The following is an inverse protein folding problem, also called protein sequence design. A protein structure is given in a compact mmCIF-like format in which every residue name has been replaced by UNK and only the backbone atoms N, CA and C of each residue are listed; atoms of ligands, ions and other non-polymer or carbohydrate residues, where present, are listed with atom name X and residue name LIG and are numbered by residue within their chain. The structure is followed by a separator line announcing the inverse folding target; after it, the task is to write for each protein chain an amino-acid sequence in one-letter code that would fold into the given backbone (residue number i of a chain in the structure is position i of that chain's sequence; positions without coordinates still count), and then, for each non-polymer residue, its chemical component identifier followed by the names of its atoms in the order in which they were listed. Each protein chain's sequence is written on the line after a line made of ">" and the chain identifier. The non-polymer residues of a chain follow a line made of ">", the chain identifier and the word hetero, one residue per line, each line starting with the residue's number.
data_IF_733805091206
#
_entry.id   IF_733805091206
#
_cell.length_a   1.000
_cell.length_b   1.000
_cell.length_c   1.000
_cell.angle_alpha   90.00
_cell.angle_beta   90.00
_cell.angle_gamma   90.00
#
_symmetry.space_group_name_H-M   'P 1'
#
loop_
_entity.id
_entity.type
_entity.pdbx_description
1 polymer ?
#
# COMPACT_ATOMS: atom_id res chain seq x y z
N UNK A 1 21.62 12.50 8.98
CA UNK A 1 20.81 10.59 9.00
C UNK A 1 19.79 10.94 8.68
N UNK A 2 19.16 9.83 8.11
CA UNK A 2 17.82 9.51 7.61
C UNK A 2 16.97 7.65 8.35
N UNK A 3 15.93 8.26 8.56
CA UNK A 3 15.40 7.44 9.21
C UNK A 3 14.36 6.45 8.57
N UNK A 4 14.32 5.85 7.44
CA UNK A 4 13.18 5.41 6.48
C UNK A 4 11.93 4.88 7.36
N UNK A 5 10.95 4.14 6.81
CA UNK A 5 9.82 3.56 6.94
C UNK A 5 10.04 1.96 6.45
N UNK A 6 11.18 1.55 5.38
CA UNK A 6 11.41 0.57 4.92
C UNK A 6 12.27 -0.51 5.92
N UNK A 7 11.88 -1.29 6.28
CA UNK A 7 12.93 -2.11 6.72
C UNK A 7 13.21 -3.32 6.32
N UNK A 8 13.12 -3.07 4.64
CA UNK A 8 14.65 -3.98 4.04
C UNK A 8 15.75 -2.52 3.63
N UNK A 9 15.45 -1.83 3.96
CA UNK A 9 16.42 -0.63 3.88
C UNK A 9 17.91 -1.36 5.29
N UNK A 10 18.81 -0.92 4.78
CA UNK A 10 19.95 -1.64 5.41
C UNK A 10 20.32 -0.35 5.85
N UNK A 11 21.11 -0.28 7.84
CA UNK A 11 21.97 0.66 7.48
C UNK A 11 23.05 0.66 7.22
N UNK A 12 23.24 2.14 6.79
CA UNK A 12 24.72 2.75 6.35
C UNK A 12 25.05 3.93 5.25
N UNK A 13 25.97 4.00 5.22
CA UNK A 13 26.23 5.08 4.19
C UNK A 13 25.89 4.77 3.09
N UNK A 14 25.06 5.95 1.93
CA UNK A 14 24.38 5.74 0.68
C UNK A 14 25.66 6.04 -0.38
N UNK A 15 25.98 4.75 -1.16
CA UNK A 15 27.10 4.65 -1.75
C UNK A 15 26.75 4.71 -3.21
N UNK A 16 27.23 4.44 -4.67
CA UNK A 16 27.49 4.55 -5.70
C UNK A 16 26.82 5.80 -6.26
N UNK A 17 25.99 5.43 -7.42
CA UNK A 17 25.14 6.69 -8.17
C UNK A 17 24.39 7.63 -7.20
N UNK A 18 23.62 7.23 -6.40
CA UNK A 18 22.63 8.15 -5.29
C UNK A 18 23.90 8.78 -4.34
N UNK A 19 24.91 7.87 -4.14
CA UNK A 19 25.83 8.93 -3.04
C UNK A 19 26.88 10.12 -3.57
N UNK A 20 27.10 9.59 -4.76
CA UNK A 20 28.19 10.35 -5.55
C UNK A 20 26.89 11.88 -5.72
N UNK A 21 26.13 11.28 -6.15
CA UNK A 21 24.61 12.50 -6.44
C UNK A 21 24.31 13.31 -5.05
N UNK A 22 24.01 12.67 -4.29
CA UNK A 22 24.09 13.67 -3.18
C UNK A 22 25.09 14.51 -2.44
N UNK A 23 26.89 13.93 -2.64
CA UNK A 23 27.85 14.52 -2.17
C UNK A 23 28.35 15.46 -3.16
N UNK A 24 27.92 15.09 -4.29
CA UNK A 24 27.85 16.63 -4.97
C UNK A 24 26.49 18.08 -4.96
N UNK A 25 25.82 17.56 -4.35
CA UNK A 25 24.98 18.43 -3.66
C UNK A 25 25.08 18.80 -1.94
N UNK A 26 26.32 18.85 -1.83
CA UNK A 26 27.12 19.14 -0.58
C UNK A 26 26.67 18.23 0.67
N UNK A 27 25.80 17.25 0.62
CA UNK A 27 25.71 16.46 1.96
C UNK A 27 26.32 14.37 1.80
N UNK A 28 26.36 14.05 2.68
CA UNK A 28 26.25 12.38 2.70
C UNK A 28 24.85 11.76 3.48
N UNK A 29 24.51 11.20 2.73
CA UNK A 29 23.37 10.34 3.17
C UNK A 29 23.50 9.12 4.01
N UNK A 30 23.16 9.18 5.33
CA UNK A 30 23.65 7.82 6.11
C UNK A 30 22.11 7.17 6.61
N UNK A 31 21.63 6.26 6.43
CA UNK A 31 20.28 5.85 6.77
C UNK A 31 20.90 4.86 8.13
N UNK A 32 19.57 4.91 8.77
CA UNK A 32 19.47 4.32 9.94
C UNK A 32 18.23 3.05 9.70
N UNK A 33 18.58 1.87 9.54
CA UNK A 33 17.74 0.78 9.47
C UNK A 33 16.11 1.09 10.34
N UNK A 34 14.96 0.67 9.53
CA UNK A 34 13.79 0.49 10.23
C UNK A 34 13.49 -0.53 11.55
N UNK A 35 13.34 -0.69 12.57
CA UNK A 35 12.03 -0.95 13.55
C UNK A 35 11.64 -0.37 14.51
N UNK A 36 10.86 -1.29 15.03
CA UNK A 36 9.70 -0.53 16.23
C UNK A 36 10.29 -0.51 17.34
N UNK A 37 11.39 -1.39 17.92
CA UNK A 37 12.52 -1.03 18.62
C UNK A 37 13.09 0.03 18.84
N UNK A 38 13.49 0.21 17.62
CA UNK A 38 14.42 1.85 17.23
C UNK A 38 13.42 2.99 17.23
N UNK A 39 12.61 2.92 16.61
CA UNK A 39 11.25 4.10 16.62
C UNK A 39 11.29 4.30 18.14
N UNK A 40 10.73 3.63 19.02
CA UNK A 40 10.52 3.55 20.49
C UNK A 40 11.48 3.96 21.42
N UNK A 41 12.88 3.44 21.02
CA UNK A 41 14.44 4.08 21.47
C UNK A 41 14.51 5.92 21.01
N UNK A 42 14.16 5.72 20.16
CA UNK A 42 14.17 7.34 19.24
C UNK A 42 13.39 8.40 19.74
N UNK A 43 12.29 7.84 20.14
CA UNK A 43 10.87 8.95 20.62
C UNK A 43 11.29 8.54 22.21
N UNK A 44 12.07 7.55 22.88
CA UNK A 44 12.34 7.69 24.68
C UNK A 44 13.02 8.64 24.85
N UNK A 45 14.48 8.87 23.96
CA UNK A 45 15.39 9.48 23.83
C UNK A 45 15.47 11.02 23.50
N UNK A 46 14.87 10.90 22.89
CA UNK A 46 14.64 12.08 22.15
C UNK A 46 15.78 12.48 21.41
N UNK A 47 16.62 11.39 20.88
CA UNK A 47 17.68 11.57 20.14
C UNK A 47 17.13 11.25 18.74
N UNK A 48 16.64 12.14 17.81
CA UNK A 48 16.11 11.76 16.22
C UNK A 48 17.31 11.83 15.32
N UNK A 49 17.34 11.57 14.08
CA UNK A 49 17.76 11.57 13.01
C UNK A 49 17.32 12.86 12.38
N UNK A 50 18.28 13.06 11.58
CA UNK A 50 17.94 14.65 11.00
C UNK A 50 16.72 14.63 10.31
N UNK A 51 16.47 13.60 9.32
CA UNK A 51 15.26 13.75 9.09
C UNK A 51 14.94 11.92 9.27
N UNK A 52 12.99 11.97 9.36
CA UNK A 52 12.88 10.76 9.91
C UNK A 52 11.41 10.42 9.10
N UNK A 53 10.71 9.66 8.92
CA UNK A 53 9.75 8.87 8.39
C UNK A 53 9.11 9.04 10.23
N UNK A 54 7.78 9.65 9.99
CA UNK A 54 7.49 10.16 11.49
C UNK A 54 5.70 9.63 11.14
N UNK A 55 5.44 8.22 11.94
CA UNK A 55 4.12 8.11 12.24
C UNK A 55 3.40 8.62 12.70
N UNK A 56 1.97 8.44 11.59
CA UNK A 56 1.13 9.59 12.29
C UNK A 56 0.79 9.90 14.07
N UNK A 57 0.43 8.69 14.18
CA UNK A 57 0.46 8.43 15.72
C UNK A 57 0.98 8.69 16.56
N UNK A 58 2.63 9.32 16.22
CA UNK A 58 3.63 9.44 17.20
C UNK A 58 4.11 11.23 16.64
N UNK A 59 3.51 11.80 15.67
CA UNK A 59 3.31 13.22 15.48
C UNK A 59 3.34 13.83 16.33
N UNK A 60 2.18 13.93 17.27
CA UNK A 60 1.80 15.09 18.01
C UNK A 60 2.90 15.05 19.51
N UNK A 61 3.35 13.85 19.92
CA UNK A 61 3.53 13.84 20.75
C UNK A 61 5.15 14.47 20.89
N UNK A 62 5.35 14.34 19.42
CA UNK A 62 7.31 14.76 19.31
C UNK A 62 7.00 16.22 19.22
N UNK A 63 6.07 16.60 18.34
CA UNK A 63 5.65 18.29 18.33
C UNK A 63 5.65 18.83 19.78
N UNK A 64 4.49 18.59 20.54
CA UNK A 64 5.05 18.69 21.72
C UNK A 64 6.01 18.59 23.00
N UNK A 65 6.44 17.74 22.42
CA UNK A 65 7.87 17.33 23.10
C UNK A 65 9.21 18.47 22.29
N UNK A 66 8.85 18.86 21.50
CA UNK A 66 9.96 19.75 20.91
C UNK A 66 10.74 19.05 19.98
N UNK A 67 10.68 18.38 19.89
CA UNK A 67 11.50 16.90 18.77
C UNK A 67 11.82 17.69 17.77
N UNK A 68 10.74 18.25 16.84
CA UNK A 68 10.98 19.03 15.47
C UNK A 68 10.97 20.20 15.31
N UNK A 69 11.19 20.46 14.34
CA UNK A 69 11.78 21.52 13.45
C UNK A 69 10.55 22.29 12.86
N UNK A 70 9.98 23.44 13.34
CA UNK A 70 8.76 24.25 12.53
C UNK A 70 9.58 24.58 11.53
N UNK A 71 8.94 23.97 10.22
CA UNK A 71 9.12 23.98 8.83
C UNK A 71 8.71 25.29 8.35
N UNK A 72 7.61 26.48 8.70
CA UNK A 72 6.91 27.20 8.17
C UNK A 72 7.88 28.60 7.76
N UNK A 73 9.19 28.32 8.81
CA UNK A 73 10.25 29.34 8.44
C UNK A 73 11.08 29.01 7.61
N UNK A 74 11.10 28.14 7.25
CA UNK A 74 11.88 27.36 5.61
C UNK A 74 11.50 27.01 4.88
N UNK A 75 10.06 27.49 4.64
CA UNK A 75 9.11 26.74 3.36
C UNK A 75 9.77 27.45 2.00
N UNK A 76 10.11 28.87 2.35
CA UNK A 76 10.51 30.18 1.38
C UNK A 76 11.53 29.21 0.80
N UNK A 77 12.71 28.37 1.72
CA UNK A 77 14.09 27.94 0.80
C UNK A 77 13.52 26.83 0.24
N UNK A 78 12.54 26.14 0.16
CA UNK A 78 12.08 24.72 -0.35
C UNK A 78 11.56 24.84 -1.76
N UNK A 79 12.31 25.18 -2.69
CA UNK A 79 11.76 25.76 -4.28
C UNK A 79 11.35 24.71 -5.09
N UNK A 80 11.65 23.51 -4.95
CA UNK A 80 11.54 22.14 -5.55
C UNK A 80 9.79 21.90 -4.58
N UNK A 81 9.97 22.05 -3.52
CA UNK A 81 8.62 21.67 -2.08
C UNK A 81 7.58 22.52 -2.98
N UNK A 82 7.39 23.77 -3.32
CA UNK A 82 7.04 25.11 -3.92
C UNK A 82 6.34 24.50 -5.24
N UNK A 83 6.96 23.84 -5.88
CA UNK A 83 6.71 23.85 -7.30
C UNK A 83 5.44 22.51 -7.57
N UNK A 84 5.16 21.90 -6.69
CA UNK A 84 4.19 21.43 -6.56
C UNK A 84 2.62 22.17 -6.46
N UNK A 85 1.87 21.88 -7.10
CA UNK A 85 0.81 23.05 -7.21
C UNK A 85 -0.61 22.63 -5.75
N UNK A 86 -0.58 21.45 -5.72
CA UNK A 86 -0.80 21.01 -4.22
C UNK A 86 -0.21 20.94 -3.17
N UNK A 87 1.16 21.76 -3.16
CA UNK A 87 1.62 21.94 -1.88
C UNK A 87 1.04 22.69 -0.35
N UNK A 88 0.01 23.92 -1.20
CA UNK A 88 -0.19 24.80 -0.67
C UNK A 88 -1.70 24.49 0.46
N UNK A 89 -2.52 23.20 -0.24
CA UNK A 89 -3.19 22.95 0.57
C UNK A 89 -3.13 21.22 1.27
N UNK A 90 -2.14 20.92 0.80
CA UNK A 90 -1.61 19.75 1.54
C UNK A 90 -1.21 20.37 3.16
N UNK A 91 -0.08 21.67 3.22
CA UNK A 91 0.40 22.05 3.96
C UNK A 91 -0.75 22.76 5.06
N UNK A 92 -1.64 23.67 4.46
CA UNK A 92 -3.25 23.94 5.29
C UNK A 92 -3.66 23.09 6.02
N UNK A 93 -3.59 21.35 5.52
CA UNK A 93 -4.49 20.66 5.82
C UNK A 93 -3.51 20.18 7.40
N UNK A 94 -2.26 20.37 7.42
CA UNK A 94 -1.27 19.77 7.82
C UNK A 94 -1.41 20.43 9.39
N UNK A 95 -1.45 22.26 8.91
CA UNK A 95 -1.84 23.14 9.87
C UNK A 95 -2.88 22.97 10.33
N UNK A 96 -3.99 22.68 9.60
CA UNK A 96 -5.39 22.36 10.59
C UNK A 96 -5.34 21.09 11.89
N UNK A 97 -4.71 19.95 10.76
CA UNK A 97 -5.11 18.51 11.44
C UNK A 97 -4.01 17.76 12.33
N UNK A 98 -2.68 18.65 11.63
CA UNK A 98 -1.82 17.90 12.00
C UNK A 98 -0.58 17.95 12.94
N UNK A 99 -1.39 19.53 13.22
CA UNK A 99 0.17 20.19 13.95
C UNK A 99 0.15 20.53 15.70
N UNK A 100 -0.48 19.15 16.34
CA UNK A 100 -0.87 18.89 17.53
C UNK A 100 -1.39 20.62 17.92
N UNK A 101 -2.37 21.52 17.24
CA UNK A 101 -2.96 22.57 17.80
C UNK A 101 -2.20 23.99 17.82
N UNK A 102 -1.04 23.60 17.12
CA UNK A 102 0.09 24.99 17.32
C UNK A 102 -0.37 26.00 15.64
N UNK A 103 -0.93 25.38 14.44
CA UNK A 103 -1.09 25.63 13.52
C UNK A 103 0.17 26.20 12.81
N UNK A 104 1.12 25.06 12.89
CA UNK A 104 2.42 25.23 12.19
C UNK A 104 2.91 24.23 11.49
N UNK A 105 3.52 23.83 10.49
CA UNK A 105 4.07 22.71 9.88
C UNK A 105 5.39 21.96 10.45
N UNK A 106 5.27 21.22 10.83
CA UNK A 106 6.48 20.12 11.39
C UNK A 106 6.58 18.89 10.60
N UNK A 107 5.90 18.56 10.00
CA UNK A 107 6.10 17.59 8.90
C UNK A 107 5.49 17.70 7.53
N UNK A 108 6.46 17.10 6.46
CA UNK A 108 5.99 16.90 4.60
C UNK A 108 4.81 16.05 4.76
N UNK A 109 3.57 15.92 4.05
CA UNK A 109 2.95 14.70 3.99
C UNK A 109 3.44 13.58 2.88
N UNK A 110 3.86 12.58 3.14
CA UNK A 110 4.97 11.93 1.52
C UNK A 110 3.63 11.61 0.53
N UNK A 111 2.78 12.09 0.53
CA UNK A 111 1.36 12.17 -0.36
C UNK A 111 1.24 13.31 -0.42
N UNK A 112 1.33 13.88 -1.45
CA UNK A 112 1.10 15.19 -1.95
C UNK A 112 0.66 15.48 -3.20
N UNK A 113 -0.60 15.90 -3.88
CA UNK A 113 -0.76 16.04 -4.93
C UNK A 113 -2.17 14.97 -5.50
N UNK A 114 -3.18 15.67 -6.37
CA UNK A 114 -3.65 15.05 -7.35
C UNK A 114 -3.25 14.27 -8.61
N UNK A 115 -2.40 12.75 -8.61
CA UNK A 115 -1.95 12.45 -9.71
C UNK A 115 -3.42 12.15 -10.23
N UNK A 116 -4.42 11.80 -9.96
CA UNK A 116 -5.93 11.25 -10.91
C UNK A 116 -5.92 12.29 -12.23
N UNK A 117 -6.04 13.27 -11.70
CA UNK A 117 -6.75 14.49 -12.65
C UNK A 117 -5.41 14.31 -14.01
N UNK A 118 -4.41 14.00 -13.38
CA UNK A 118 -3.21 14.51 -14.38
C UNK A 118 -2.86 12.95 -15.62
N UNK A 119 -3.50 12.19 -15.04
CA UNK A 119 -3.06 10.82 -15.70
C UNK A 119 -4.56 10.15 -16.43
N UNK A 120 -5.28 11.12 -16.58
CA UNK A 120 -6.59 10.07 -17.32
C UNK A 120 -6.43 8.39 -18.03
N UNK A 121 -5.08 8.84 -18.86
CA UNK A 121 -4.77 7.62 -19.39
C UNK A 121 -4.28 6.19 -18.86
N UNK A 122 -3.98 6.27 -17.25
CA UNK A 122 -3.85 5.50 -16.46
C UNK A 122 -5.25 4.27 -15.74
N UNK A 123 -6.38 5.22 -16.61
CA UNK A 123 -8.00 4.31 -16.52
C UNK A 123 -7.74 2.57 -16.95
N UNK A 124 -6.73 2.58 -16.95
CA UNK A 124 -6.79 0.90 -17.58
C UNK A 124 -5.81 -0.35 -16.39
N UNK A 125 -5.03 0.79 -15.67
CA UNK A 125 -4.18 0.63 -14.93
C UNK A 125 -4.09 -0.97 -14.11
N UNK A 126 -2.96 -1.54 -14.93
CA UNK A 126 -2.32 -2.48 -14.32
C UNK A 126 -2.66 -3.03 -12.57
N UNK A 127 -2.64 -1.88 -11.50
CA UNK A 127 -2.99 -2.14 -10.11
C UNK A 127 -4.62 -2.79 -9.78
N UNK A 128 -5.58 -2.94 -10.72
CA UNK A 128 -6.91 -3.01 -10.74
C UNK A 128 -7.50 -4.64 -11.11
N UNK A 129 -6.89 -4.77 -11.82
CA UNK A 129 -6.65 -6.31 -12.58
C UNK A 129 -6.68 -7.27 -12.26
N UNK A 130 -7.83 -8.51 -12.35
CA UNK A 130 -7.48 -9.65 -11.63
C UNK A 130 -5.90 -10.08 -12.01
N UNK A 131 -5.18 -10.87 -11.74
CA UNK A 131 -4.09 -11.59 -11.84
C UNK A 131 -3.78 -12.73 -11.87
N UNK A 132 -3.39 -13.85 -13.30
CA UNK A 132 -3.57 -15.03 -13.23
C UNK A 132 -2.22 -15.73 -13.58
N UNK A 133 -2.24 -16.90 -12.82
CA UNK A 133 -0.72 -17.61 -13.43
C UNK A 133 -1.22 -17.82 -14.77
N UNK A 134 -0.30 -17.50 -15.85
CA UNK A 134 -0.73 -17.23 -17.24
C UNK A 134 -0.44 -18.63 -17.96
N UNK A 135 0.54 -18.93 -17.54
CA UNK A 135 0.77 -20.49 -17.99
C UNK A 135 0.08 -21.60 -17.62
N UNK A 136 -0.66 -21.44 -16.91
CA UNK A 136 -1.82 -22.59 -15.84
C UNK A 136 -3.03 -22.25 -16.36
N UNK A 137 -3.35 -21.16 -16.28
CA UNK A 137 -4.48 -20.44 -17.28
C UNK A 137 -5.00 -20.58 -18.82
N UNK A 138 -3.41 -20.53 -19.52
CA UNK A 138 -3.45 -20.99 -21.19
C UNK A 138 -3.63 -22.77 -21.34
N UNK A 139 -2.81 -23.72 -20.26
CA UNK A 139 -2.54 -24.86 -20.34
C UNK A 139 -4.54 -25.43 -20.07
N UNK A 140 -4.94 -24.84 -19.19
CA UNK A 140 -6.55 -25.10 -19.11
C UNK A 140 -7.98 -24.66 -20.24
N UNK A 141 -7.17 -24.45 -21.35
CA UNK A 141 -7.70 -23.45 -22.88
C UNK A 141 -8.02 -22.34 -22.37
N UNK A 142 -7.60 -21.12 -21.78
CA UNK A 142 -7.87 -20.05 -21.01
C UNK A 142 -9.18 -18.97 -21.51
N UNK A 143 -9.77 -20.27 -20.72
CA UNK A 143 -11.64 -19.98 -20.80
C UNK A 143 -11.86 -18.51 -20.12
N UNK A 144 -12.87 -18.03 -20.85
CA UNK A 144 -13.26 -16.33 -20.46
C UNK A 144 -13.78 -16.53 -19.39
N UNK A 145 -13.72 -15.59 -18.19
CA UNK A 145 -14.10 -15.05 -16.97
C UNK A 145 -14.65 -13.80 -17.57
N UNK A 146 -16.23 -13.83 -17.09
CA UNK A 146 -17.02 -12.93 -17.10
C UNK A 146 -17.57 -12.34 -16.08
N UNK A 147 -16.94 -12.75 -14.90
CA UNK A 147 -17.77 -12.68 -13.59
C UNK A 147 -16.79 -12.93 -12.66
N UNK A 148 -16.86 -12.61 -11.02
CA UNK A 148 -16.16 -13.05 -9.73
C UNK A 148 -16.37 -14.39 -9.90
N UNK A 149 -17.59 -15.32 -10.21
CA UNK A 149 -18.46 -16.35 -10.23
C UNK A 149 -17.54 -17.22 -10.86
N UNK A 150 -17.64 -16.73 -12.13
CA UNK A 150 -16.72 -17.74 -13.06
C UNK A 150 -14.72 -17.66 -12.71
N UNK A 151 -14.56 -16.51 -11.70
CA UNK A 151 -13.18 -16.41 -11.72
C UNK A 151 -13.11 -18.20 -10.43
N UNK A 152 -13.85 -18.16 -9.67
CA UNK A 152 -13.63 -19.25 -8.40
C UNK A 152 -13.40 -20.36 -9.91
N UNK A 153 -14.68 -21.43 -10.45
CA UNK A 153 -14.37 -22.01 -11.03
C UNK A 153 -13.10 -22.17 -11.97
N UNK A 154 -12.36 -21.30 -12.63
CA UNK A 154 -11.20 -20.71 -13.31
C UNK A 154 -10.01 -21.23 -12.18
N UNK A 155 -9.91 -20.53 -11.04
CA UNK A 155 -9.11 -20.85 -10.02
C UNK A 155 -9.24 -22.27 -9.50
N UNK A 156 -10.43 -23.33 -9.65
CA UNK A 156 -10.23 -24.68 -9.28
C UNK A 156 -9.90 -25.64 -10.25
N UNK A 157 -9.95 -25.08 -11.59
CA UNK A 157 -9.58 -25.88 -12.83
C UNK A 157 -7.93 -25.72 -13.17
N UNK A 158 -7.40 -24.31 -12.41
CA UNK A 158 -6.54 -23.79 -12.76
C UNK A 158 -5.54 -24.63 -11.55
N UNK A 159 -6.02 -24.69 -10.05
CA UNK A 159 -5.66 -25.64 -8.97
C UNK A 159 -5.46 -27.41 -9.67
N UNK A 160 -6.37 -27.71 -10.17
CA UNK A 160 -6.55 -29.15 -10.60
C UNK A 160 -5.19 -29.25 -11.51
N UNK A 161 -4.81 -28.45 -12.70
CA UNK A 161 -4.28 -28.55 -13.58
C UNK A 161 -2.97 -28.49 -13.23
N UNK A 162 -2.24 -27.50 -12.06
CA UNK A 162 -1.08 -27.59 -11.64
C UNK A 162 -1.22 -27.74 -10.27
N UNK A 163 -1.14 -28.78 -9.68
CA UNK A 163 -1.48 -29.01 -8.07
C UNK A 163 -0.45 -28.97 -7.35
N UNK A 164 0.90 -29.06 -7.82
CA UNK A 164 1.81 -28.44 -7.60
C UNK A 164 3.15 -27.76 -8.65
N UNK A 165 4.00 -26.50 -7.92
CA UNK A 165 5.08 -25.94 -8.36
C UNK A 165 6.04 -27.15 -8.91
N UNK A 166 7.02 -26.67 -9.76
CA UNK A 166 8.06 -27.26 -10.41
C UNK A 166 9.33 -27.52 -9.06
N UNK A 167 9.23 -26.93 -7.78
CA UNK A 167 9.83 -27.73 -6.74
C UNK A 167 9.35 -28.47 -5.54
N UNK A 168 7.92 -28.73 -6.25
CA UNK A 168 7.26 -29.47 -5.25
C UNK A 168 5.95 -28.77 -4.17
N UNK A 169 6.48 -27.78 -4.24
CA UNK A 169 5.14 -26.90 -3.63
C UNK A 169 3.81 -26.92 -4.11
N UNK A 170 3.32 -27.32 -2.86
CA UNK A 170 1.82 -27.03 -3.20
C UNK A 170 0.94 -25.93 -3.54
N UNK A 171 0.32 -25.76 -4.93
CA UNK A 171 -0.22 -24.57 -5.48
C UNK A 171 -1.82 -24.11 -4.75
N UNK A 172 -2.24 -23.57 -4.71
CA UNK A 172 -3.64 -23.37 -4.19
C UNK A 172 -4.03 -22.29 -5.54
N UNK A 173 -5.53 -22.06 -5.85
CA UNK A 173 -6.39 -21.13 -6.05
C UNK A 173 -5.94 -20.19 -5.95
N UNK A 174 -5.70 -19.80 -3.99
CA UNK A 174 -5.23 -18.17 -3.86
C UNK A 174 -4.30 -18.27 -2.13
N UNK A 175 -3.52 -17.80 -2.04
CA UNK A 175 -2.50 -17.59 -0.93
C UNK A 175 -3.13 -15.72 -0.74
N UNK A 176 -3.19 -16.13 1.06
CA UNK A 176 -3.99 -14.62 1.39
C UNK A 176 -2.93 -14.71 2.66
N UNK A 177 -3.29 -13.27 3.05
CA UNK A 177 -2.37 -12.48 4.11
C UNK A 177 -3.35 -12.36 5.47
N UNK A 178 -3.55 -12.96 6.53
CA UNK A 178 -4.23 -12.43 7.44
C UNK A 178 -3.48 -12.54 8.62
N UNK A 179 -1.91 -11.94 8.59
CA UNK A 179 -1.39 -11.93 9.88
C UNK A 179 -2.02 -10.35 10.70
N UNK A 180 -0.58 -10.16 11.98
CA UNK A 180 -0.76 -9.53 12.62
C UNK A 180 -1.13 -7.49 11.72
N UNK A 181 -0.38 -7.32 10.97
CA UNK A 181 -0.12 -6.56 10.13
C UNK A 181 -1.17 -6.05 8.69
N UNK A 182 -1.84 -6.79 8.61
CA UNK A 182 -2.31 -6.61 7.59
C UNK A 182 -3.97 -7.16 7.86
N UNK A 183 -4.52 -7.99 8.74
CA UNK A 183 -5.80 -8.44 9.14
C UNK A 183 -6.49 -8.56 8.24
N UNK A 184 -6.54 -9.58 7.40
CA UNK A 184 -7.44 -9.85 6.05
C UNK A 184 -7.60 -8.66 5.46
N UNK A 185 -7.39 -7.27 5.49
CA UNK A 185 -7.48 -5.73 4.51
C UNK A 185 -6.45 -6.14 3.49
N UNK A 186 -5.63 -6.26 3.29
CA UNK A 186 -5.10 -5.98 2.10
C UNK A 186 -6.00 -7.73 1.20
N UNK A 187 -6.69 -7.96 1.58
CA UNK A 187 -7.47 -8.69 0.69
C UNK A 187 -8.52 -8.73 0.33
N UNK A 188 -9.36 -7.67 1.14
CA UNK A 188 -10.50 -7.01 0.81
C UNK A 188 -10.36 -5.38 0.37
N UNK A 189 -9.03 -5.12 0.34
CA UNK A 189 -8.38 -3.83 -0.30
C UNK A 189 -8.13 -4.52 -1.89
N UNK A 190 -8.01 -5.65 -2.48
CA UNK A 190 -7.60 -6.15 -3.42
C UNK A 190 -9.51 -6.05 -3.92
N UNK A 191 -10.21 -7.14 -3.83
CA UNK A 191 -11.68 -6.95 -3.65
C UNK A 191 -12.13 -5.80 -3.99
N UNK A 192 -12.35 -5.12 -3.54
CA UNK A 192 -12.67 -2.94 -3.81
C UNK A 192 -12.01 -2.82 -5.06
N UNK A 193 -10.74 -3.00 -4.89
CA UNK A 193 -10.12 -2.51 -6.44
C UNK A 193 -10.76 -3.43 -8.20
N UNK A 194 -10.98 -4.66 -8.11
CA UNK A 194 -11.14 -5.17 -8.64
C UNK A 194 -12.47 -5.27 -9.27
N UNK A 195 -13.01 -4.82 -8.25
CA UNK A 195 -14.70 -4.23 -8.22
C UNK A 195 -14.61 -2.80 -8.63
N UNK A 196 -13.84 -1.96 -8.33
CA UNK A 196 -13.94 -0.86 -9.10
C UNK A 196 -13.71 0.63 -8.02
N UNK A 197 -13.83 0.04 -6.58
CA UNK A 197 -14.11 0.67 -5.98
C UNK A 197 -13.07 1.45 -5.04
N UNK A 198 -13.13 2.35 -4.59
CA UNK A 198 -11.60 2.82 -3.57
C UNK A 198 -12.10 1.74 -2.41
N UNK A 199 -10.67 1.09 -2.07
CA UNK A 199 -10.41 0.61 -0.49
C UNK A 199 -10.74 1.07 0.18
N UNK A 200 -11.89 1.98 0.62
CA UNK A 200 -12.08 2.62 1.81
C UNK A 200 -12.43 2.33 2.65
N UNK A 201 -11.51 2.55 4.23
CA UNK A 201 -12.45 3.20 5.31
C UNK A 201 -13.13 2.07 6.20
N UNK A 202 -12.40 0.61 5.85
CA UNK A 202 -13.24 -0.01 6.65
C UNK A 202 -12.62 0.32 8.22
N UNK A 203 -11.99 1.26 8.45
CA UNK A 203 -11.63 2.02 9.81
C UNK A 203 -13.27 2.57 10.48
N UNK A 204 -13.34 3.44 9.57
CA UNK A 204 -15.20 4.24 9.46
C UNK A 204 -15.93 3.07 9.13
N UNK A 205 -15.98 2.12 8.88
CA UNK A 205 -17.10 1.38 8.42
C UNK A 205 -18.00 1.69 7.58
N UNK A 206 -17.58 2.08 6.39
CA UNK A 206 -17.92 3.07 5.24
C UNK A 206 -16.87 2.31 4.06
N UNK A 207 -18.19 2.08 2.80
CA UNK A 207 -17.51 1.74 1.24
C UNK A 207 -17.86 3.28 0.65
N UNK A 208 -16.62 3.85 -0.34
CA UNK A 208 -17.14 4.59 -1.36
C UNK A 208 -17.13 4.24 -2.52
N UNK A 209 -18.42 4.35 -3.06
CA UNK A 209 -18.39 4.73 -4.63
C UNK A 209 -17.83 5.88 -5.11
N UNK A 210 -16.57 5.05 -5.73
CA UNK A 210 -15.96 6.80 -6.31
C UNK A 210 -16.73 7.22 -7.69
N UNK A 211 -18.01 6.15 -8.31
CA UNK A 211 -18.69 7.37 -10.03
C UNK A 211 -19.33 7.68 -9.52
N UNK A 212 -20.29 7.62 -8.32
CA UNK A 212 -21.57 8.08 -7.82
C UNK A 212 -21.48 9.29 -6.97
N UNK A 213 -20.47 9.04 -6.20
CA UNK A 213 -19.74 10.09 -4.95
C UNK A 213 -20.55 9.47 -3.52
N UNK A 214 -21.23 8.46 -3.65
CA UNK A 214 -22.01 7.94 -2.39
C UNK A 214 -21.19 7.22 -1.73
N UNK A 215 -21.91 7.24 -0.26
CA UNK A 215 -21.15 6.64 0.98
C UNK A 215 -22.37 5.47 1.24
N UNK A 216 -21.60 3.45 1.25
CA UNK A 216 -22.16 2.96 1.68
C UNK A 216 -21.97 2.51 3.00
N UNK A 217 -22.59 1.94 4.46
CA UNK A 217 -22.08 1.45 4.97
C UNK A 217 -21.86 -0.30 4.88
N UNK A 218 -20.92 -0.85 5.26
CA UNK A 218 -20.06 -2.17 4.79
C UNK A 218 -20.72 -2.79 6.12
N UNK A 219 -21.72 -2.99 6.74
CA UNK A 219 -22.44 -3.73 7.37
C UNK A 219 -23.86 -3.81 6.91
N UNK A 220 -23.82 -3.04 5.52
CA UNK A 220 -25.20 -3.56 5.10
C UNK A 220 -24.96 -5.01 4.26
N UNK A 221 -26.05 -5.73 4.13
CA UNK A 221 -26.33 -7.12 3.45
C UNK A 221 -25.51 -7.40 1.97
N UNK A 222 -26.17 -6.09 1.51
CA UNK A 222 -25.53 -5.63 -0.28
C UNK A 222 -24.71 -4.92 -0.41
N UNK A 223 -23.70 -4.60 0.57
CA UNK A 223 -22.56 -3.78 0.83
C UNK A 223 -21.46 -5.01 0.01
N UNK A 224 -20.90 -4.06 -0.50
CA UNK A 224 -19.93 -4.74 -1.53
C UNK A 224 -18.80 -5.38 -0.43
N UNK A 225 -18.27 -5.22 0.74
CA UNK A 225 -17.62 -5.67 1.81
C UNK A 225 -18.07 -6.86 1.98
N UNK A 226 -19.54 -7.47 2.47
CA UNK A 226 -20.44 -8.17 2.70
C UNK A 226 -20.23 -9.32 1.48
N UNK A 227 -20.64 -8.77 0.32
CA UNK A 227 -20.02 -9.47 -0.71
C UNK A 227 -18.67 -10.42 -1.00
N UNK A 228 -17.65 -9.51 -0.70
CA UNK A 228 -16.24 -9.76 -0.64
C UNK A 228 -16.00 -10.86 0.47
N UNK A 229 -16.84 -11.15 1.50
CA UNK A 229 -16.77 -11.69 2.65
C UNK A 229 -17.40 -13.30 1.90
N UNK A 230 -18.77 -13.22 1.13
CA UNK A 230 -19.23 -14.07 0.97
C UNK A 230 -18.62 -15.03 -0.29
N UNK A 231 -18.11 -14.34 -1.22
CA UNK A 231 -16.73 -14.70 -2.58
C UNK A 231 -15.88 -15.49 -1.44
N UNK A 232 -14.93 -15.06 -0.65
CA UNK A 232 -13.89 -15.50 -0.45
C UNK A 232 -14.32 -16.77 0.71
N UNK A 233 -15.70 -16.79 0.80
CA UNK A 233 -15.98 -17.99 2.09
C UNK A 233 -16.00 -18.89 1.09
N UNK A 234 -16.53 -19.04 0.05
CA UNK A 234 -16.97 -19.93 -1.32
C UNK A 234 -15.66 -20.26 -2.28
N UNK A 235 -14.77 -19.66 -1.92
CA UNK A 235 -13.21 -19.79 -2.46
C UNK A 235 -12.70 -20.94 -1.41
N UNK A 236 -12.73 -20.54 0.21
CA UNK A 236 -12.27 -21.79 1.62
C UNK A 236 -13.17 -22.70 1.09
N UNK A 237 -14.52 -22.77 1.03
CA UNK A 237 -15.28 -24.05 0.82
C UNK A 237 -15.04 -25.06 0.00
N UNK A 238 -14.24 -24.41 -1.43
CA UNK A 238 -14.05 -25.16 -2.56
C UNK A 238 -12.28 -25.59 -2.16
N UNK A 239 -12.08 -25.36 -1.30
CA UNK A 239 -10.43 -25.97 -1.12
C UNK A 239 -9.37 -24.92 -1.89
N UNK A 240 -9.70 -23.91 -2.11
CA UNK A 240 -8.77 -22.91 -2.94
C UNK A 240 -8.09 -22.15 -2.45
N UNK A 241 -8.54 -21.94 -1.07
CA UNK A 241 -7.15 -21.28 -0.42
C UNK A 241 -6.49 -22.00 0.20
N UNK A 242 -4.95 -21.37 0.43
CA UNK A 242 -3.63 -21.68 1.10
C UNK A 242 -3.78 -21.73 2.35
N UNK A 243 -4.39 -23.25 3.77
CA UNK A 243 -4.71 -23.60 4.86
C UNK A 243 -3.72 -22.20 5.76
N UNK A 244 -2.59 -22.16 5.22
CA UNK A 244 -1.64 -21.37 6.04
C UNK A 244 -1.87 -19.78 6.18
N UNK A 245 -2.86 -19.31 4.91
CA UNK A 245 -3.42 -18.08 4.98
C UNK A 245 -3.25 -17.56 6.55
N UNK A 246 -4.32 -18.03 7.16
CA UNK A 246 -4.40 -17.54 8.61
C UNK A 246 -3.62 -16.85 9.23
N UNK A 247 -2.21 -17.88 9.04
CA UNK A 247 -0.82 -17.19 9.87
C UNK A 247 0.42 -16.67 9.01
N UNK A 248 -0.04 -16.15 7.63
CA UNK A 248 0.58 -15.70 6.50
C UNK A 248 0.88 -14.02 7.09
N UNK A 249 1.83 -13.44 7.25
CA UNK A 249 1.82 -12.53 6.91
C UNK A 249 2.77 -11.79 5.47
N UNK A 250 2.78 -10.73 5.31
CA UNK A 250 3.35 -10.21 3.98
C UNK A 250 4.12 -10.61 3.36
N UNK A 251 5.50 -10.73 4.08
CA UNK A 251 6.28 -11.32 3.59
C UNK A 251 6.66 -12.47 3.23
N UNK A 252 5.71 -13.23 4.17
CA UNK A 252 5.23 -14.48 3.86
C UNK A 252 4.75 -14.91 2.71
N UNK A 253 3.18 -14.17 2.52
CA UNK A 253 2.50 -14.17 1.10
C UNK A 253 2.95 -13.66 0.23
N UNK A 254 4.02 -12.75 0.39
CA UNK A 254 4.69 -12.15 -1.11
C UNK A 254 5.82 -13.43 -1.79
N UNK A 255 6.59 -14.14 -0.63
CA UNK A 255 7.73 -15.04 -1.09
C UNK A 255 6.84 -16.46 -2.29
N UNK A 256 5.30 -16.45 -1.31
CA UNK A 256 4.45 -17.93 -2.07
C UNK A 256 3.97 -17.29 -3.21
N UNK A 257 3.46 -16.03 -3.45
CA UNK A 257 3.34 -15.34 -4.71
C UNK A 257 4.59 -15.33 -5.94
N UNK A 258 5.56 -14.56 -5.06
CA UNK A 258 6.36 -14.81 -6.08
C UNK A 258 6.89 -16.00 -6.62
N UNK A 259 6.97 -17.18 -5.44
CA UNK A 259 7.45 -18.76 -5.93
C UNK A 259 5.69 -19.15 -7.22
N UNK A 260 4.61 -18.04 -7.36
CA UNK A 260 4.02 -19.06 -8.05
C UNK A 260 3.26 -20.48 -7.67
N UNK A 261 3.14 -20.06 -6.44
CA UNK A 261 2.49 -21.11 -5.46
C UNK A 261 0.67 -21.00 -5.38
N UNK A 262 0.59 -19.20 -6.20
CA UNK A 262 -0.92 -18.93 -5.76
C UNK A 262 -1.35 -18.97 -7.68
N UNK A 263 -2.43 -19.39 -8.05
CA UNK A 263 -3.47 -19.17 -9.49
C UNK A 263 -3.46 -17.83 -9.25
N UNK A 264 -4.14 -17.35 -8.83
CA UNK A 264 -4.67 -16.08 -8.48
C UNK A 264 -4.10 -15.24 -7.04
N UNK A 265 -3.41 -14.32 -7.19
CA UNK A 265 -2.72 -13.64 -6.46
C UNK A 265 -4.09 -12.43 -5.80
N UNK A 266 -3.83 -12.73 -4.53
CA UNK A 266 -4.93 -11.87 -3.62
C UNK A 266 -4.14 -11.08 -2.22
N UNK A 267 -4.58 -9.84 -2.09
CA UNK A 267 -3.50 -9.42 -0.90
C UNK A 267 -2.73 -8.59 -0.98
N UNK A 268 -1.32 -9.41 -2.11
CA UNK A 268 -0.63 -8.68 -2.69
C UNK A 268 0.15 -8.60 -3.81
N UNK A 269 0.06 -7.92 -4.70
CA UNK A 269 0.53 -7.64 -6.24
C UNK A 269 1.84 -8.34 -6.11
N UNK A 270 1.83 -9.40 -7.00
CA UNK A 270 2.94 -9.96 -7.36
C UNK A 270 4.30 -8.56 -8.63
N UNK A 271 5.00 -8.03 -8.15
CA UNK A 271 6.08 -7.32 -8.86
C UNK A 271 5.99 -7.28 -9.95
N UNK A 272 6.67 -7.31 -10.75
CA UNK A 272 7.85 -7.86 -11.97
C UNK A 272 7.85 -9.41 -12.53
N UNK A 273 6.95 -10.15 -11.42
CA UNK A 273 6.85 -11.52 -11.66
C UNK A 273 6.24 -11.94 -13.20
N UNK A 274 6.82 -12.40 -14.37
CA UNK A 274 6.40 -12.58 -15.64
C UNK A 274 5.27 -13.33 -15.66
N UNK A 275 5.29 -14.24 -14.61
CA UNK A 275 4.78 -15.73 -14.51
C UNK A 275 2.43 -15.16 -14.04
N UNK A 276 2.49 -13.95 -13.60
CA UNK A 276 1.20 -13.66 -13.77
C UNK A 276 0.46 -12.62 -15.04
N UNK A 277 0.40 -12.59 -15.36
CA UNK A 277 -0.73 -11.43 -16.22
C UNK A 277 -1.76 -11.00 -15.86
N UNK A 278 -2.46 -9.82 -16.48
CA UNK A 278 -3.51 -9.27 -16.30
C UNK A 278 -4.94 -9.95 -16.94
N UNK A 279 -5.65 -9.61 -16.63
CA UNK A 279 -6.86 -10.31 -16.80
C UNK A 279 -8.07 -9.37 -16.36
N UNK A 280 -8.50 -8.68 -17.16
CA UNK A 280 -9.90 -8.05 -17.29
C UNK A 280 -11.18 -8.39 -17.10
N UNK A 281 -11.70 -8.65 -15.99
CA UNK A 281 -13.27 -9.02 -16.28
C UNK A 281 -14.05 -8.11 -17.68
N UNK A 282 -15.17 -8.33 -17.95
CA UNK A 282 -15.15 -7.34 -19.04
C UNK A 282 -16.90 -6.66 -18.08
N UNK A 283 -16.85 -5.80 -18.37
CA UNK A 283 -17.63 -4.65 -18.01
C UNK A 283 -17.76 -4.14 -16.04
N UNK A 284 -16.47 -4.83 -15.42
CA UNK A 284 -16.02 -4.55 -14.58
C UNK A 284 -15.53 -2.86 -14.73
N UNK A 285 -15.41 -1.62 -14.21
CA UNK A 285 -14.62 -0.69 -14.17
C UNK A 285 -13.43 -0.38 -12.81
N UNK A 286 -12.28 -0.51 -13.53
CA UNK A 286 -11.47 -0.39 -12.63
C UNK A 286 -10.98 0.69 -12.57
N UNK A 287 -10.96 1.22 -11.43
CA UNK A 287 -10.87 2.69 -11.06
C UNK A 287 -9.55 3.00 -10.24
N UNK A 288 -8.29 3.26 -10.94
CA UNK A 288 -7.17 4.06 -9.66
C UNK A 288 -7.67 5.07 -9.22
N UNK A 289 -7.55 4.38 -7.98
CA UNK A 289 -7.57 5.49 -6.78
C UNK A 289 -5.90 5.92 -6.41
N UNK A 290 -5.57 7.03 -7.50
CA UNK A 290 -4.93 8.12 -6.99
C UNK A 290 -5.18 8.54 -5.16
N UNK A 291 -4.49 8.15 -4.31
CA UNK A 291 -4.56 8.62 -3.03
C UNK A 291 -4.17 9.77 -3.47
N UNK A 292 -5.86 10.69 -3.82
CA UNK A 292 -5.04 12.50 -3.64
C UNK A 292 -5.75 12.76 -2.11
N UNK A 293 -4.64 12.93 -1.19
CA UNK A 293 -4.70 13.14 -0.26
C UNK A 293 -3.96 14.95 -0.14
N UNK A 294 -5.00 15.60 0.40
CA UNK A 294 -4.12 16.72 0.58
C UNK A 294 -3.94 16.96 2.23
N UNK A 295 -2.63 16.05 2.06
CA UNK A 295 -2.11 15.79 3.48
C UNK A 295 -2.08 15.11 4.43
N UNK A 296 -3.41 14.59 4.04
CA UNK A 296 -3.78 13.03 5.26
C UNK A 296 -2.64 11.47 4.45
N UNK A 297 -1.61 12.00 5.24
CA UNK A 297 -0.64 10.67 5.02
C UNK A 297 -0.59 10.02 6.10
N UNK A 298 -0.51 8.59 5.97
CA UNK A 298 0.17 8.28 7.19
C UNK A 298 1.09 8.28 8.04
N UNK A 299 2.21 8.83 7.32
CA UNK A 299 3.58 9.40 7.64
C UNK A 299 3.70 10.37 7.21
N UNK A 300 4.44 11.64 8.11
CA UNK A 300 5.21 12.74 7.70
C UNK A 300 6.65 12.38 7.46
N UNK A 301 7.11 13.23 6.76
CA UNK A 301 8.57 13.46 6.47
C UNK A 301 8.84 15.29 7.87
N UNK A 302 9.65 14.57 8.80
CA UNK A 302 9.64 15.24 10.05
C UNK A 302 11.46 16.03 9.98
N UNK A 303 11.87 16.66 10.37
CA UNK A 303 13.17 17.08 10.49
C UNK A 303 13.13 17.27 12.18
N UNK A 304 14.66 16.85 12.82
CA UNK A 304 14.80 17.25 14.04
C UNK A 304 14.92 18.64 14.07
N UNK A 305 14.81 19.12 15.05
CA UNK A 305 14.92 20.47 15.77
C UNK A 305 16.31 20.80 16.31
N UNK A 306 17.08 19.59 16.35
CA UNK A 306 18.54 19.51 16.70
C UNK A 306 19.14 19.41 15.68
N UNK A 307 18.76 19.21 14.50
CA UNK A 307 19.78 19.50 13.38
C UNK A 307 20.10 20.63 12.84
N UNK A 308 21.75 20.78 12.22
CA UNK A 308 22.39 21.84 12.41
C UNK A 308 22.14 22.25 10.93
#
# INVERSE_FOLDING_TARGET
>A
TFYPRDANVSSGLISGFKGDYFAAHGFNLEVWAYSDEKTNAILASGDLPDVMFIPEKSLDIMIQGGMLLNLDDYLDKMPHLKAFTEVEPALNYVREFKSAGTGSVYGIPTSIGDSYVKYKWLDSTERNAVRVHWDTYEKIGAPAINSFEDLIDVMEQMQKARPTADDGTTCYGTVLNNGSDSKFWACMTMWYRWQGYLENQLAYLLETDMVNGEYHSILDKDSLYYKGLKWYHEVYKRGLIDPDSINNDRPTQKVKVDGGYAQVPSGYLPGWAPTYLEYHIPGVKSYYSANSTYGDSRYMIGISAKTK
#
